data_IF_742746517701
#
_entry.id   IF_742746517701
#
_cell.length_a   1.000
_cell.length_b   1.000
_cell.length_c   1.000
_cell.angle_alpha   90.00
_cell.angle_beta   90.00
_cell.angle_gamma   90.00
#
_symmetry.space_group_name_H-M   'P 1'
#
loop_
_entity.id
_entity.type
_entity.pdbx_description
1 polymer ?
#
# COMPACT_ATOMS: atom_id res chain seq x y z
N UNK A 1 -33.10 9.01 3.75
CA UNK A 1 -31.53 8.84 4.01
C UNK A 1 -31.17 9.38 5.46
N UNK A 2 -30.54 9.25 6.38
CA UNK A 2 -29.91 9.49 6.96
C UNK A 2 -29.01 10.62 6.40
N UNK A 3 -28.81 11.89 7.19
CA UNK A 3 -27.76 13.14 6.21
C UNK A 3 -26.70 12.81 7.62
N UNK A 4 -25.36 12.40 6.43
CA UNK A 4 -24.29 12.44 6.91
C UNK A 4 -23.79 13.06 7.35
N UNK A 5 -23.31 13.67 8.12
CA UNK A 5 -22.65 15.03 8.57
C UNK A 5 -20.81 14.68 8.48
N UNK A 6 -20.18 14.98 7.64
CA UNK A 6 -18.45 15.40 8.02
C UNK A 6 -18.15 15.62 9.26
N UNK A 7 -17.11 15.04 9.50
CA UNK A 7 -16.14 15.33 10.87
C UNK A 7 -16.68 17.10 11.13
N UNK A 8 -15.94 17.94 10.30
CA UNK A 8 -15.91 19.07 10.06
C UNK A 8 -17.27 19.76 10.25
N UNK A 9 -18.27 19.30 9.93
CA UNK A 9 -19.52 20.22 10.46
C UNK A 9 -19.87 19.57 11.27
N UNK A 10 -19.76 18.59 11.94
CA UNK A 10 -20.18 18.26 13.69
C UNK A 10 -19.39 18.48 14.59
N UNK A 11 -18.12 18.98 13.89
CA UNK A 11 -16.97 19.78 14.55
C UNK A 11 -17.27 21.21 15.02
N UNK A 12 -17.85 22.08 13.89
CA UNK A 12 -18.62 22.70 13.84
C UNK A 12 -19.51 23.64 14.68
N UNK A 13 -20.67 22.52 14.33
CA UNK A 13 -21.76 22.15 15.17
C UNK A 13 -21.76 22.39 16.53
N UNK A 14 -20.63 21.68 17.55
CA UNK A 14 -20.71 21.48 18.88
C UNK A 14 -19.65 22.44 19.09
N UNK A 15 -18.07 23.14 18.22
CA UNK A 15 -17.96 23.89 18.78
C UNK A 15 -18.72 25.68 18.87
N UNK A 16 -19.84 25.46 18.09
CA UNK A 16 -21.19 26.81 18.20
C UNK A 16 -22.14 26.50 19.40
N UNK A 17 -21.75 25.27 20.20
CA UNK A 17 -23.34 24.77 21.78
C UNK A 17 -22.00 25.35 22.33
N UNK A 18 -22.66 26.16 23.27
CA UNK A 18 -22.24 26.76 24.56
C UNK A 18 -22.34 25.76 25.58
N UNK A 19 -21.52 25.69 26.48
CA UNK A 19 -21.34 24.72 27.91
C UNK A 19 -19.89 23.61 27.45
N UNK A 20 -19.31 23.29 28.78
CA UNK A 20 -18.05 21.96 28.73
C UNK A 20 -18.77 20.96 28.13
N UNK A 21 -18.02 19.99 27.42
CA UNK A 21 -18.41 18.88 27.29
C UNK A 21 -18.20 17.37 28.14
N UNK A 22 -19.62 17.06 28.01
CA UNK A 22 -19.20 15.95 28.92
C UNK A 22 -19.04 14.47 28.59
N UNK A 23 -17.99 13.99 28.68
CA UNK A 23 -17.47 12.74 27.92
C UNK A 23 -18.43 11.53 27.85
N UNK A 24 -19.98 11.03 28.43
CA UNK A 24 -20.72 10.30 28.42
C UNK A 24 -21.95 11.10 27.33
N UNK A 25 -21.30 12.22 27.56
CA UNK A 25 -22.75 13.40 26.88
C UNK A 25 -23.11 12.82 25.47
N UNK A 26 -24.46 13.54 25.02
CA UNK A 26 -24.15 13.01 23.24
C UNK A 26 -23.48 13.77 22.53
N UNK A 27 -23.07 15.04 22.80
CA UNK A 27 -22.43 15.93 21.89
C UNK A 27 -20.74 14.86 21.68
N UNK A 28 -20.43 14.20 22.66
CA UNK A 28 -19.24 13.63 22.43
C UNK A 28 -19.44 12.69 21.73
N UNK A 29 -20.43 11.93 22.15
CA UNK A 29 -20.81 10.32 21.04
C UNK A 29 -21.09 10.69 19.73
N UNK A 30 -21.38 11.74 19.39
CA UNK A 30 -21.56 12.53 17.98
C UNK A 30 -20.43 12.91 17.68
N UNK A 31 -19.53 13.36 17.79
CA UNK A 31 -17.94 13.59 17.46
C UNK A 31 -16.95 12.41 17.02
N UNK A 32 -17.69 11.43 18.46
CA UNK A 32 -16.61 10.67 18.19
C UNK A 32 -17.03 9.39 17.08
N UNK A 33 -18.46 9.15 16.71
CA UNK A 33 -19.25 8.29 15.70
C UNK A 33 -18.33 9.20 14.35
N UNK A 34 -18.16 10.63 14.30
CA UNK A 34 -17.71 11.14 12.92
C UNK A 34 -16.57 10.83 12.70
N UNK A 35 -15.25 10.78 14.08
CA UNK A 35 -13.97 10.62 14.25
C UNK A 35 -13.79 9.67 13.40
N UNK A 36 -14.32 8.09 13.99
CA UNK A 36 -14.30 6.99 13.63
C UNK A 36 -14.45 6.43 12.29
N UNK A 37 -15.83 7.44 11.94
CA UNK A 37 -15.71 7.50 10.51
C UNK A 37 -14.64 7.56 9.73
N UNK A 38 -14.15 9.40 9.73
CA UNK A 38 -13.18 9.54 8.92
C UNK A 38 -12.15 8.74 8.96
N UNK A 39 -11.76 8.32 9.87
CA UNK A 39 -10.67 7.47 10.21
C UNK A 39 -10.19 6.43 9.01
N UNK A 40 -11.87 5.46 9.48
CA UNK A 40 -12.55 4.26 8.31
C UNK A 40 -12.42 4.61 6.51
N UNK A 41 -12.57 5.94 6.71
CA UNK A 41 -12.35 6.63 5.15
C UNK A 41 -11.04 7.09 4.82
N UNK A 42 -10.54 7.24 5.83
CA UNK A 42 -8.90 7.71 5.31
C UNK A 42 -7.99 6.79 5.14
N UNK A 43 -8.73 5.37 5.92
CA UNK A 43 -7.62 4.01 5.95
C UNK A 43 -7.94 3.87 4.67
N UNK A 44 -9.37 3.49 4.30
CA UNK A 44 -9.75 2.67 2.99
C UNK A 44 -9.13 3.87 1.55
N UNK A 45 -9.02 5.02 1.73
CA UNK A 45 -8.49 5.99 0.86
C UNK A 45 -6.68 5.43 0.77
N UNK A 46 -6.24 4.86 1.95
CA UNK A 46 -4.43 5.23 2.02
C UNK A 46 -4.37 3.63 1.46
N UNK A 47 -5.30 2.49 2.03
CA UNK A 47 -5.51 1.34 0.96
C UNK A 47 -5.70 1.47 -0.46
N UNK A 48 -6.56 2.02 -1.04
CA UNK A 48 -6.80 1.74 -2.23
C UNK A 48 -5.82 3.20 -2.93
N UNK A 49 -4.56 4.20 -2.32
CA UNK A 49 -3.42 5.02 -2.98
C UNK A 49 -2.36 3.50 -3.17
N UNK A 50 -2.10 3.28 -1.71
CA UNK A 50 -1.04 2.18 -2.31
C UNK A 50 -1.06 1.31 -3.04
N UNK A 51 -2.16 0.46 -3.30
CA UNK A 51 -2.46 -0.56 -4.50
C UNK A 51 -2.53 0.19 -5.55
N UNK A 52 -2.84 1.46 -6.39
CA UNK A 52 -2.56 2.11 -7.51
C UNK A 52 -1.29 2.46 -7.24
N UNK A 53 -0.44 2.91 -6.92
CA UNK A 53 0.98 3.17 -6.79
C UNK A 53 1.87 1.81 -6.66
N UNK A 54 1.51 1.08 -6.15
CA UNK A 54 1.98 -0.83 -6.20
C UNK A 54 1.86 -1.05 -8.23
N UNK A 55 0.66 -0.85 -8.92
CA UNK A 55 0.24 -0.92 -10.04
C UNK A 55 0.84 0.30 -10.82
N UNK A 56 1.40 1.22 -10.81
CA UNK A 56 1.68 2.34 -11.40
C UNK A 56 3.55 1.91 -10.97
N UNK A 57 4.20 1.11 -10.28
CA UNK A 57 5.27 0.86 -9.78
C UNK A 57 5.70 -0.19 -10.88
N UNK A 58 4.77 -1.05 -11.10
CA UNK A 58 4.73 -2.13 -12.28
C UNK A 58 5.11 -2.09 -13.45
N UNK A 59 3.98 -1.05 -14.03
CA UNK A 59 4.05 -0.47 -15.41
C UNK A 59 5.22 0.59 -15.84
N UNK A 60 5.47 1.15 -14.79
CA UNK A 60 6.77 2.12 -15.06
C UNK A 60 7.84 1.10 -15.08
N UNK A 61 8.31 0.24 -14.13
CA UNK A 61 9.40 -0.63 -14.61
C UNK A 61 9.16 -1.00 -15.76
N UNK A 62 8.15 -1.75 -16.09
CA UNK A 62 8.32 -2.45 -18.06
C UNK A 62 8.79 -1.38 -19.17
N UNK A 63 8.17 -0.11 -18.60
CA UNK A 63 8.38 0.77 -19.49
C UNK A 63 10.16 1.07 -19.90
N UNK A 64 10.53 1.33 -18.27
CA UNK A 64 12.41 1.46 -18.03
C UNK A 64 13.15 0.58 -18.63
N UNK A 65 12.08 -0.75 -18.52
CA UNK A 65 13.20 -1.94 -19.06
C UNK A 65 13.05 -2.19 -20.60
N UNK A 66 12.02 -1.90 -21.31
CA UNK A 66 11.66 -2.32 -22.35
C UNK A 66 12.63 -0.70 -23.06
N UNK A 67 12.50 0.78 -22.85
CA UNK A 67 13.42 1.68 -23.34
C UNK A 67 14.71 1.29 -22.97
N UNK A 68 15.69 0.65 -22.00
CA UNK A 68 16.70 0.31 -21.95
C UNK A 68 17.46 -0.81 -23.07
N UNK A 69 16.05 -1.60 -23.79
CA UNK A 69 16.59 -2.64 -24.59
C UNK A 69 17.01 -2.02 -26.05
N UNK A 70 16.90 -2.90 -27.01
CA UNK A 70 16.87 -2.14 -28.30
C UNK A 70 15.15 -2.29 -28.39
N UNK A 71 15.22 -1.52 -29.79
CA UNK A 71 13.48 -1.33 -30.32
C UNK A 71 12.88 -2.74 -30.51
N UNK A 72 12.02 -3.38 -29.98
CA UNK A 72 11.42 -4.84 -30.56
C UNK A 72 10.16 -4.27 -31.19
N UNK A 73 9.45 -4.68 -31.50
CA UNK A 73 7.81 -4.34 -32.30
C UNK A 73 7.22 -5.17 -30.77
N UNK A 74 7.70 -6.03 -30.68
CA UNK A 74 6.70 -7.51 -29.67
C UNK A 74 7.32 -8.41 -28.79
N UNK A 75 6.85 -8.19 -27.78
CA UNK A 75 7.66 -9.31 -26.42
C UNK A 75 7.13 -10.65 -26.56
N UNK A 76 7.48 -11.52 -26.62
CA UNK A 76 7.22 -13.02 -25.92
C UNK A 76 6.94 -12.91 -24.96
N UNK A 77 6.10 -14.18 -24.97
CA UNK A 77 6.06 -14.58 -23.04
C UNK A 77 6.47 -15.07 -22.13
N UNK A 78 8.13 -15.45 -22.76
CA UNK A 78 9.10 -15.57 -21.61
C UNK A 78 10.45 -14.68 -21.64
N UNK A 79 9.98 -13.28 -22.48
CA UNK A 79 10.42 -11.96 -22.54
C UNK A 79 9.89 -11.41 -21.09
N UNK A 80 8.35 -11.25 -20.96
CA UNK A 80 7.67 -10.82 -20.29
C UNK A 80 7.82 -11.53 -18.70
N UNK A 81 7.52 -12.61 -18.71
CA UNK A 81 8.66 -13.81 -17.95
C UNK A 81 10.10 -13.27 -17.27
N UNK A 82 10.88 -13.19 -18.30
CA UNK A 82 12.04 -12.17 -17.40
C UNK A 82 11.68 -11.12 -16.94
N UNK A 83 10.96 -10.31 -17.44
CA UNK A 83 10.88 -8.67 -16.60
C UNK A 83 10.04 -8.88 -16.01
N UNK A 84 8.90 -9.90 -15.15
CA UNK A 84 8.87 -9.66 -14.02
C UNK A 84 9.52 -10.37 -12.72
N UNK A 85 10.37 -11.73 -13.26
CA UNK A 85 11.39 -12.28 -11.97
C UNK A 85 12.13 -11.10 -12.16
N UNK A 86 12.49 -9.95 -12.86
CA UNK A 86 13.38 -8.93 -12.64
C UNK A 86 13.22 -8.01 -11.79
N UNK A 87 11.94 -7.74 -11.88
CA UNK A 87 10.87 -6.74 -10.70
C UNK A 87 10.95 -7.97 -9.21
N UNK A 88 10.61 -9.04 -9.48
CA UNK A 88 10.47 -9.87 -7.88
C UNK A 88 11.72 -9.71 -6.85
N UNK A 89 13.16 -9.80 -8.14
CA UNK A 89 14.63 -9.78 -7.54
C UNK A 89 14.96 -8.56 -7.09
N UNK A 90 14.28 -7.19 -7.31
CA UNK A 90 14.79 -6.13 -6.85
C UNK A 90 15.40 -6.00 -5.37
N UNK A 91 14.39 -6.73 -4.60
CA UNK A 91 14.66 -6.34 -3.20
C UNK A 91 15.27 -7.15 -2.56
N UNK A 92 16.00 -8.08 -3.38
CA UNK A 92 16.49 -9.63 -3.02
C UNK A 92 18.12 -8.85 -2.39
N UNK A 93 18.95 -7.95 -3.23
CA UNK A 93 20.38 -7.08 -2.42
C UNK A 93 19.89 -6.55 -1.49
N UNK A 94 18.83 -5.61 -1.08
CA UNK A 94 18.30 -5.84 0.33
C UNK A 94 18.48 -6.19 1.22
N UNK A 95 17.57 -7.49 0.97
CA UNK A 95 17.04 -8.79 2.01
C UNK A 95 18.92 -9.26 2.32
N UNK A 96 19.55 -9.71 1.69
CA UNK A 96 20.74 -10.09 1.34
C UNK A 96 21.62 -9.06 2.23
N UNK A 97 21.89 -7.96 2.46
CA UNK A 97 22.63 -7.16 2.95
C UNK A 97 22.10 -7.44 4.40
N UNK A 98 20.99 -7.18 4.48
CA UNK A 98 20.04 -7.16 5.98
C UNK A 98 20.33 -8.51 6.75
N UNK A 99 20.47 -9.59 6.06
CA UNK A 99 20.88 -11.17 6.54
C UNK A 99 22.42 -10.93 6.80
N UNK A 100 23.25 -10.65 6.30
CA UNK A 100 24.70 -10.43 6.05
C UNK A 100 25.16 -9.75 7.07
N UNK A 101 25.03 -8.15 7.45
CA UNK A 101 24.63 -7.45 9.20
C UNK A 101 23.99 -8.27 10.55
N UNK A 102 23.20 -9.19 10.12
CA UNK A 102 22.58 -9.55 11.76
C UNK A 102 23.34 -11.00 11.67
N UNK A 103 23.90 -10.85 12.99
CA UNK A 103 24.60 -11.49 13.92
C UNK A 103 23.93 -13.08 14.41
N UNK A 104 24.19 -13.89 13.81
CA UNK A 104 24.34 -15.47 14.19
C UNK A 104 23.64 -15.24 15.49
N UNK A 105 21.73 -15.97 15.59
CA UNK A 105 21.22 -15.92 17.26
C UNK A 105 20.25 -14.59 17.10
N UNK A 106 20.58 -13.57 16.36
CA UNK A 106 19.17 -11.90 16.46
C UNK A 106 18.43 -12.50 15.54
N UNK A 107 17.02 -12.06 15.99
CA UNK A 107 15.58 -12.07 15.60
C UNK A 107 16.12 -11.03 14.01
N UNK A 108 15.28 -11.29 13.39
CA UNK A 108 15.05 -10.44 12.16
C UNK A 108 14.93 -9.26 12.77
N UNK A 109 14.89 -8.04 11.69
CA UNK A 109 14.36 -6.67 12.00
C UNK A 109 13.02 -6.31 11.65
N UNK A 110 12.36 -5.61 12.07
CA UNK A 110 10.72 -5.32 11.25
C UNK A 110 10.89 -4.76 10.16
N UNK A 111 12.02 -4.33 9.69
CA UNK A 111 12.12 -3.97 8.15
C UNK A 111 12.42 -5.43 7.39
N UNK A 112 13.49 -5.69 8.06
CA UNK A 112 13.29 -7.28 7.01
C UNK A 112 12.13 -8.50 7.44
N UNK A 113 11.74 -8.33 8.39
CA UNK A 113 10.17 -8.98 8.00
C UNK A 113 9.31 -8.54 7.29
N UNK A 114 9.09 -7.06 6.98
CA UNK A 114 8.24 -6.60 6.24
C UNK A 114 8.62 -6.97 4.85
N UNK A 115 10.09 -6.96 4.41
CA UNK A 115 10.34 -6.88 3.11
C UNK A 115 10.46 -8.61 2.41
N UNK A 116 10.43 -9.63 3.24
CA UNK A 116 10.50 -11.06 3.29
C UNK A 116 8.62 -11.36 2.82
N UNK A 117 8.10 -10.61 4.16
CA UNK A 117 6.74 -11.01 3.59
C UNK A 117 5.79 -10.48 2.40
N UNK A 118 6.77 -9.33 1.71
CA UNK A 118 6.08 -8.19 0.59
C UNK A 118 6.51 -9.51 -0.53
N UNK A 119 7.98 -9.84 -0.79
CA UNK A 119 8.28 -10.60 -1.76
C UNK A 119 8.18 -12.13 -1.34
N UNK A 120 7.40 -12.54 -0.09
CA UNK A 120 6.06 -14.04 -0.38
C UNK A 120 4.93 -13.36 -0.73
N UNK A 121 4.36 -12.60 -0.96
CA UNK A 121 3.25 -11.92 -1.29
C UNK A 121 3.33 -11.71 -3.15
N UNK A 122 4.38 -11.21 -3.28
CA UNK A 122 4.00 -11.19 -4.88
C UNK A 122 4.70 -12.50 -5.25
N UNK A 123 5.49 -13.67 -4.99
CA UNK A 123 5.55 -14.60 -5.34
C UNK A 123 4.83 -15.39 -5.37
N UNK A 124 3.53 -14.86 -4.57
CA UNK A 124 2.67 -16.19 -4.50
C UNK A 124 1.08 -15.36 -5.71
N UNK A 125 1.21 -14.33 -5.86
CA UNK A 125 0.66 -13.00 -6.55
C UNK A 125 1.26 -13.57 -8.38
N UNK A 126 2.67 -13.90 -8.06
CA UNK A 126 3.04 -14.29 -9.55
C UNK A 126 2.55 -16.25 -9.71
N UNK A 127 2.86 -16.83 -8.93
CA UNK A 127 2.07 -18.47 -8.95
C UNK A 127 0.58 -18.19 -9.78
N UNK A 128 -0.33 -17.23 -8.90
CA UNK A 128 -1.78 -17.11 -8.94
C UNK A 128 -2.26 -16.91 -10.74
N UNK A 129 -1.55 -15.90 -10.69
CA UNK A 129 -1.42 -14.90 -12.23
C UNK A 129 -1.32 -13.42 -11.94
N UNK A 130 -0.22 -13.24 -12.37
CA UNK A 130 0.47 -11.68 -12.39
C UNK A 130 -0.51 -10.77 -13.39
N UNK A 131 -0.89 -9.47 -12.89
CA UNK A 131 -1.56 -8.23 -14.19
C UNK A 131 -0.69 -7.90 -14.30
N UNK A 132 -0.23 -7.52 -15.66
CA UNK A 132 0.82 -7.43 -16.58
C UNK A 132 0.30 -6.84 -17.79
N UNK A 133 0.31 -5.71 -18.31
CA UNK A 133 0.48 -5.26 -20.01
C UNK A 133 0.27 -6.35 -20.68
N UNK A 134 0.04 -6.27 -21.80
CA UNK A 134 0.30 -7.43 -23.01
C UNK A 134 1.01 -6.46 -24.10
N UNK A 135 2.48 -6.70 -23.96
CA UNK A 135 3.36 -5.82 -24.48
C UNK A 135 4.31 -6.70 -25.91
#
# INVERSE_FOLDING_TARGET
MPVVHSLNKVQKTIQKSKGAMHPKGRKFKQLNRATLREHKINEKKMQHVEKKEFELMRVKFFQEAINNRDKQETFSLEDMKLFIEAFLSRDDEELDRLKAERRKGRPPTNRQLLLENKKKHEEHVYDSGYLVPDL
#
